data_IF_438398546408
#
_entry.id   IF_438398546408
#
_cell.length_a   1.000
_cell.length_b   1.000
_cell.length_c   1.000
_cell.angle_alpha   90.00
_cell.angle_beta   90.00
_cell.angle_gamma   90.00
#
_symmetry.space_group_name_H-M   'P 1'
#
loop_
_entity.id
_entity.type
_entity.pdbx_description
1 polymer ?
#
# COMPACT_ATOMS: atom_id res chain seq x y z
N UNK A 1 43.73 -17.06 -64.76
CA UNK A 1 45.33 -17.18 -64.07
C UNK A 1 45.04 -16.40 -63.14
N UNK A 2 45.25 -16.59 -61.73
CA UNK A 2 45.45 -16.18 -60.60
C UNK A 2 44.75 -15.39 -59.74
N UNK A 3 44.03 -16.01 -58.86
CA UNK A 3 43.98 -15.91 -57.02
C UNK A 3 45.02 -14.69 -56.17
N UNK A 4 44.33 -14.05 -55.39
CA UNK A 4 45.03 -13.72 -54.44
C UNK A 4 44.26 -13.30 -53.11
N UNK A 5 44.20 -13.66 -52.37
CA UNK A 5 43.34 -13.38 -51.25
C UNK A 5 44.37 -12.36 -49.81
N UNK A 6 43.52 -11.80 -49.60
CA UNK A 6 43.81 -11.32 -48.60
C UNK A 6 42.59 -10.59 -47.51
N UNK A 7 43.18 -11.07 -46.13
CA UNK A 7 42.63 -11.01 -45.11
C UNK A 7 42.61 -9.99 -43.95
N UNK A 8 41.38 -9.61 -43.05
CA UNK A 8 41.52 -9.18 -42.05
C UNK A 8 41.85 -8.04 -41.63
N UNK A 9 41.43 -7.04 -40.69
CA UNK A 9 41.37 -6.42 -39.60
C UNK A 9 40.52 -5.47 -39.48
N UNK A 10 39.89 -5.32 -38.45
CA UNK A 10 38.59 -4.75 -37.47
C UNK A 10 39.03 -3.33 -37.26
N UNK A 11 37.72 -2.36 -37.19
CA UNK A 11 37.82 -1.50 -36.45
C UNK A 11 36.28 -0.83 -35.96
N UNK A 12 36.00 -0.72 -34.49
CA UNK A 12 34.88 -0.77 -33.73
C UNK A 12 34.67 0.86 -33.69
N UNK A 13 33.34 0.43 -33.24
CA UNK A 13 32.78 1.89 -32.40
C UNK A 13 31.38 1.65 -32.83
N UNK A 14 30.19 1.29 -32.21
CA UNK A 14 28.91 1.63 -31.08
C UNK A 14 28.60 2.45 -31.41
N UNK A 15 27.31 1.84 -32.20
CA UNK A 15 25.98 2.35 -30.95
C UNK A 15 25.06 1.50 -30.62
N UNK A 16 24.91 1.43 -29.11
CA UNK A 16 24.22 0.51 -28.50
C UNK A 16 22.68 1.42 -28.38
N UNK A 17 21.53 0.60 -28.58
CA UNK A 17 20.31 0.36 -28.37
C UNK A 17 19.82 -0.63 -27.64
N UNK A 18 20.21 -0.97 -26.25
CA UNK A 18 19.58 -1.93 -25.15
C UNK A 18 17.67 -2.13 -25.69
N UNK A 19 17.65 -3.46 -26.18
CA UNK A 19 17.06 -4.25 -25.11
C UNK A 19 16.24 -3.95 -23.99
N UNK A 20 14.87 -4.39 -23.71
CA UNK A 20 14.46 -5.90 -23.93
C UNK A 20 12.90 -5.89 -23.21
N UNK A 21 12.37 -6.98 -24.03
CA UNK A 21 11.38 -7.32 -22.72
C UNK A 21 11.35 -7.31 -21.50
N UNK A 22 11.39 -6.68 -20.36
CA UNK A 22 11.47 -7.17 -18.84
C UNK A 22 10.10 -7.45 -19.00
N UNK A 23 9.98 -9.15 -19.13
CA UNK A 23 9.16 -9.98 -18.22
C UNK A 23 9.70 -9.41 -16.82
N UNK A 24 8.98 -8.52 -15.59
CA UNK A 24 8.78 -8.22 -14.98
C UNK A 24 8.66 -9.54 -13.62
N UNK A 25 9.45 -10.05 -13.10
CA UNK A 25 9.38 -10.68 -12.06
C UNK A 25 9.49 -10.21 -10.96
N UNK A 26 7.83 -10.36 -10.54
CA UNK A 26 7.42 -9.92 -9.25
C UNK A 26 8.15 -10.99 -8.50
N UNK A 27 9.77 -10.16 -8.11
CA UNK A 27 9.71 -10.16 -6.62
C UNK A 27 8.57 -10.35 -5.87
N UNK A 28 8.02 -11.84 -5.42
CA UNK A 28 7.18 -11.57 -4.39
C UNK A 28 8.03 -11.11 -3.07
N UNK A 29 7.48 -10.12 -2.38
CA UNK A 29 7.69 -9.69 -1.59
C UNK A 29 7.22 -10.26 0.01
N UNK A 30 8.34 -11.56 0.20
CA UNK A 30 8.30 -11.77 1.43
C UNK A 30 8.54 -10.97 1.91
N UNK A 31 7.88 -10.63 2.91
CA UNK A 31 8.07 -10.02 3.95
C UNK A 31 8.00 -11.29 5.12
N UNK A 32 9.00 -11.91 5.03
CA UNK A 32 9.82 -12.89 6.04
C UNK A 32 10.12 -11.27 7.08
N UNK A 33 9.23 -11.07 8.15
CA UNK A 33 9.70 -10.37 9.10
C UNK A 33 8.92 -10.88 10.16
N UNK A 34 8.83 -11.67 11.49
CA UNK A 34 8.10 -11.43 12.25
C UNK A 34 8.43 -10.79 13.45
N UNK A 35 7.25 -9.20 12.79
CA UNK A 35 7.00 -8.54 14.03
C UNK A 35 5.53 -7.97 14.20
N UNK A 36 5.02 -9.78 14.12
CA UNK A 36 3.29 -9.36 13.36
C UNK A 36 2.49 -8.34 14.23
N UNK A 37 2.69 -7.39 14.00
CA UNK A 37 1.15 -6.19 14.52
C UNK A 37 0.53 -5.29 13.14
N UNK A 38 -0.58 -5.31 13.67
CA UNK A 38 -1.24 -5.03 12.14
C UNK A 38 -1.11 -3.47 11.77
N UNK A 39 -1.00 -2.94 10.94
CA UNK A 39 -0.71 -1.59 10.12
C UNK A 39 -1.65 -0.83 10.32
N UNK A 40 -2.18 0.24 10.99
CA UNK A 40 -3.44 1.51 11.18
C UNK A 40 -2.77 2.42 9.92
N UNK A 41 -3.19 2.86 8.87
CA UNK A 41 -3.61 4.40 8.76
C UNK A 41 -4.48 5.16 8.47
N UNK A 42 -4.53 6.79 8.73
CA UNK A 42 -5.54 7.34 8.55
C UNK A 42 -5.44 8.48 8.47
N UNK A 43 -6.52 8.94 7.96
CA UNK A 43 -6.48 10.49 7.36
C UNK A 43 -7.08 11.25 8.32
N UNK A 44 -7.13 12.45 8.94
CA UNK A 44 -6.82 12.89 9.82
C UNK A 44 -7.70 14.27 9.76
N UNK A 45 -8.79 14.40 9.50
CA UNK A 45 -9.54 15.46 9.06
C UNK A 45 -9.14 16.20 7.78
N UNK A 46 -8.88 17.27 7.02
CA UNK A 46 -8.62 17.75 6.04
C UNK A 46 -7.11 17.43 5.55
N UNK A 47 -6.37 16.85 6.60
CA UNK A 47 -4.83 16.75 6.29
C UNK A 47 -4.47 16.03 4.72
N UNK A 48 -3.59 16.46 4.17
CA UNK A 48 -3.32 16.10 2.94
C UNK A 48 -2.68 14.24 3.32
N UNK A 49 -1.53 14.16 4.30
CA UNK A 49 -1.13 13.19 4.24
C UNK A 49 -1.55 12.28 5.41
N UNK A 50 -1.61 10.70 5.45
CA UNK A 50 -1.92 9.95 6.33
C UNK A 50 -1.21 9.97 7.03
N UNK A 51 -1.29 9.11 8.44
CA UNK A 51 -1.12 9.41 9.86
C UNK A 51 -0.89 7.67 9.58
N UNK A 52 0.31 6.88 10.31
CA UNK A 52 0.39 5.88 10.62
C UNK A 52 1.18 4.83 11.80
N UNK A 53 0.51 4.16 12.09
CA UNK A 53 0.76 2.73 13.64
C UNK A 53 0.68 2.00 13.41
N UNK A 54 1.76 1.37 14.41
CA UNK A 54 1.79 -0.06 14.27
C UNK A 54 0.63 -0.77 15.61
N UNK A 55 0.34 -1.77 15.31
CA UNK A 55 -0.79 -1.92 16.30
C UNK A 55 -0.48 -3.74 16.26
N UNK A 56 -0.17 -3.83 18.17
CA UNK A 56 0.74 -5.49 18.25
C UNK A 56 -0.31 -6.44 17.66
N UNK A 57 -1.60 -6.71 18.29
CA UNK A 57 -2.86 -7.37 17.37
C UNK A 57 -3.24 -7.65 16.29
N UNK A 58 -3.01 -8.88 15.64
CA UNK A 58 -4.34 -8.48 14.19
C UNK A 58 -5.12 -7.86 13.88
N UNK A 59 -5.72 -7.36 15.14
CA UNK A 59 -7.25 -7.12 15.11
C UNK A 59 -7.40 -6.03 16.16
N UNK A 60 -8.14 -4.73 16.08
CA UNK A 60 -8.38 -3.48 16.47
C UNK A 60 -9.46 -3.21 16.70
N UNK A 61 -10.08 -3.02 17.81
CA UNK A 61 -11.46 -2.11 18.13
C UNK A 61 -11.39 -0.39 17.58
N UNK A 62 -12.79 -0.21 17.60
CA UNK A 62 -12.64 1.54 17.62
C UNK A 62 -12.38 2.17 18.91
N UNK A 63 -12.72 1.58 19.47
CA UNK A 63 -11.83 2.02 20.84
C UNK A 63 -10.43 2.02 21.09
N UNK A 64 -9.61 1.17 20.99
CA UNK A 64 -8.27 1.04 20.26
C UNK A 64 -8.19 1.87 19.41
N UNK A 65 -8.56 2.12 18.48
CA UNK A 65 -7.98 2.87 17.61
C UNK A 65 -8.39 4.37 17.86
N UNK A 66 -9.37 4.92 18.70
CA UNK A 66 -9.36 5.93 19.13
C UNK A 66 -8.36 6.46 19.69
N UNK A 67 -7.78 5.71 20.34
CA UNK A 67 -6.52 6.19 21.71
C UNK A 67 -5.23 6.23 20.48
N UNK A 68 -4.92 5.81 19.46
CA UNK A 68 -3.75 6.26 18.74
C UNK A 68 -4.05 7.62 17.77
N UNK A 69 -5.13 8.07 17.92
CA UNK A 69 -5.93 9.31 17.18
C UNK A 69 -4.97 10.18 18.24
N UNK A 70 -3.82 11.33 18.15
CA UNK A 70 -3.71 12.16 18.77
C UNK A 70 -4.64 13.46 19.37
N UNK A 71 -5.22 13.73 18.39
CA UNK A 71 -6.13 14.73 19.11
C UNK A 71 -7.74 14.21 19.14
N UNK A 72 -7.97 14.88 20.51
CA UNK A 72 -9.49 14.45 21.23
C UNK A 72 -10.60 15.16 21.01
N UNK A 73 -11.38 14.83 20.68
CA UNK A 73 -12.78 15.37 20.09
C UNK A 73 -13.98 14.72 19.52
N UNK A 74 -15.08 15.65 19.13
CA UNK A 74 -16.28 14.75 18.27
C UNK A 74 -16.12 14.25 17.11
N UNK A 75 -15.56 13.46 16.80
CA UNK A 75 -15.16 12.78 15.37
C UNK A 75 -16.25 11.51 14.98
N UNK A 76 -16.38 11.28 13.84
CA UNK A 76 -16.87 10.02 12.83
C UNK A 76 -15.43 9.57 12.25
N UNK A 77 -16.11 8.29 12.54
CA UNK A 77 -14.82 7.36 11.71
C UNK A 77 -15.18 6.46 10.69
N UNK A 78 -14.71 6.67 9.27
CA UNK A 78 -14.99 6.09 8.45
C UNK A 78 -14.04 4.71 7.97
N UNK A 79 -14.25 3.96 7.85
CA UNK A 79 -12.97 2.93 7.37
C UNK A 79 -13.05 2.23 6.02
N UNK A 80 -12.32 2.44 5.60
CA UNK A 80 -12.21 1.22 4.24
C UNK A 80 -12.47 -0.34 4.48
N UNK A 81 -13.55 -0.30 3.33
CA UNK A 81 -14.07 -1.83 3.84
C UNK A 81 -14.27 -2.52 1.94
N UNK A 82 -13.76 -3.61 1.82
CA UNK A 82 -13.86 -4.71 0.76
C UNK A 82 -15.98 -4.99 0.48
N UNK A 83 -16.20 -4.31 -0.58
CA UNK A 83 -17.95 -4.24 -0.95
C UNK A 83 -18.07 -4.57 -1.98
N UNK A 84 -19.07 -6.14 -1.95
CA UNK A 84 -19.33 -6.66 -3.92
C UNK A 84 -20.29 -5.65 -4.41
N UNK A 85 -21.37 -4.45 -3.25
CA UNK A 85 -22.68 -4.10 -3.50
C UNK A 85 -22.64 -2.92 -4.33
N UNK A 86 -21.48 -2.59 -4.30
CA UNK A 86 -21.01 -1.34 -5.74
C UNK A 86 -19.91 -1.87 -6.63
N UNK A 87 -20.30 -0.94 -7.74
CA UNK A 87 -19.13 -1.11 -8.58
C UNK A 87 -17.51 -0.49 -8.49
N UNK A 88 -17.53 0.10 -7.62
CA UNK A 88 -16.60 0.61 -6.68
C UNK A 88 -15.47 -0.81 -6.23
N UNK A 89 -16.24 -1.91 -5.71
CA UNK A 89 -15.36 -2.77 -4.80
C UNK A 89 -15.16 -2.52 -3.63
N UNK A 90 -15.35 -0.76 -3.24
CA UNK A 90 -14.59 -0.43 -1.83
C UNK A 90 -16.24 0.34 -1.34
N UNK A 91 -16.55 0.63 -0.11
CA UNK A 91 -16.98 1.37 0.68
C UNK A 91 -16.52 1.97 1.84
N UNK A 92 -16.72 3.24 1.85
CA UNK A 92 -16.37 3.61 2.96
C UNK A 92 -17.45 3.30 4.28
N UNK A 93 -17.12 2.25 5.56
CA UNK A 93 -18.62 2.01 6.62
C UNK A 93 -18.11 3.01 8.00
N UNK A 94 -18.91 3.41 7.82
CA UNK A 94 -18.93 4.02 9.53
C UNK A 94 -19.27 3.12 10.81
N UNK A 95 -18.43 3.81 11.58
CA UNK A 95 -18.48 2.63 13.03
C UNK A 95 -18.18 3.81 14.10
N UNK A 96 -19.30 3.55 14.78
CA UNK A 96 -19.64 4.48 16.15
C UNK A 96 -19.32 3.88 17.36
N UNK A 97 -19.46 2.23 17.52
CA UNK A 97 -19.20 1.78 18.95
C UNK A 97 -17.94 1.20 18.98
N UNK A 98 -17.50 1.59 20.03
CA UNK A 98 -16.21 1.11 20.34
C UNK A 98 -15.83 -0.04 20.97
N UNK A 99 -16.73 -0.95 21.17
CA UNK A 99 -16.65 -2.58 21.32
C UNK A 99 -15.83 -2.73 19.89
N UNK A 100 -16.45 -2.45 19.01
CA UNK A 100 -16.44 -3.07 16.99
C UNK A 100 -14.68 -3.05 16.62
N UNK A 101 -14.52 -4.50 15.71
CA UNK A 101 -13.77 -4.66 15.40
C UNK A 101 -13.39 -4.08 13.80
N UNK A 102 -12.54 -2.99 13.85
CA UNK A 102 -12.49 -2.63 12.53
C UNK A 102 -11.93 -3.51 11.05
N UNK A 103 -13.06 -2.86 10.23
CA UNK A 103 -12.60 -3.87 8.50
C UNK A 103 -11.38 -3.86 8.73
N UNK A 104 -10.93 -4.80 7.87
CA UNK A 104 -9.36 -4.97 7.19
C UNK A 104 -9.56 -4.85 5.97
N UNK A 105 -8.45 -3.67 5.23
CA UNK A 105 -8.28 -3.58 3.90
C UNK A 105 -7.09 -4.15 3.58
N UNK A 106 -7.07 -4.87 2.46
CA UNK A 106 -5.35 -5.86 2.38
C UNK A 106 -4.70 -6.30 3.16
N UNK A 107 -5.19 -6.77 4.83
CA UNK A 107 -4.67 -6.67 6.23
C UNK A 107 -4.06 -5.46 6.79
N UNK A 108 -4.82 -4.67 6.66
CA UNK A 108 -4.56 -3.35 6.93
C UNK A 108 -5.79 -2.72 7.46
N UNK A 109 -5.41 -1.28 8.33
CA UNK A 109 -6.97 -0.67 8.57
C UNK A 109 -6.33 0.68 8.16
N UNK A 110 -7.53 1.18 7.24
CA UNK A 110 -7.52 2.87 6.68
C UNK A 110 -8.88 3.23 6.76
N UNK A 111 -8.53 4.55 7.68
CA UNK A 111 -9.77 5.17 8.22
C UNK A 111 -9.82 6.88 7.56
N UNK A 112 -10.84 7.08 7.48
CA UNK A 112 -10.32 8.72 7.62
C UNK A 112 -11.72 9.33 8.94
N UNK A 113 -10.87 9.82 9.63
CA UNK A 113 -11.73 10.60 10.68
C UNK A 113 -12.17 12.05 10.21
N UNK A 114 -13.24 12.39 10.53
CA UNK A 114 -14.02 13.70 10.05
C UNK A 114 -14.44 13.84 11.61
N UNK A 115 -14.20 15.53 11.61
CA UNK A 115 -14.49 16.45 12.98
C UNK A 115 -15.87 16.47 12.79
N UNK A 116 -16.86 16.35 13.95
CA UNK A 116 -18.17 16.65 13.77
C UNK A 116 -18.23 18.18 14.36
N UNK A 117 -19.12 18.65 13.53
CA UNK A 117 -19.21 20.55 13.55
C UNK A 117 -20.52 20.42 15.14
#
# INVERSE_FOLDING_TARGET
>A
MRTISVATISTAATTIAAAASVSSLQPSSQQSGTFGGLIVGYYLCDDPVPYRSQWPDPEITLGQFKHLVPKKGPFRFFFKKASDEFDSGVVQQEISNDDATLPLWDGKVVAKVERIE
#
